data_IF_407414935092
#
_entry.id   IF_407414935092
#
_cell.length_a   1.000
_cell.length_b   1.000
_cell.length_c   1.000
_cell.angle_alpha   90.00
_cell.angle_beta   90.00
_cell.angle_gamma   90.00
#
_symmetry.space_group_name_H-M   'P 1'
#
loop_
_entity.id
_entity.type
_entity.pdbx_description
1 polymer ?
#
# COMPACT_ATOMS: atom_id res chain seq x y z
N UNK A 1 9.50 6.96 2.51
CA UNK A 1 8.89 7.33 3.20
C UNK A 1 8.99 9.00 2.83
N UNK A 2 7.88 9.81 2.56
CA UNK A 2 8.54 11.30 2.05
C UNK A 2 8.52 11.88 3.34
N UNK A 3 9.41 12.73 2.96
CA UNK A 3 9.61 14.04 3.99
C UNK A 3 8.86 14.54 5.22
N UNK A 4 7.04 14.59 4.57
CA UNK A 4 5.91 14.95 5.57
C UNK A 4 5.21 13.30 5.51
N UNK A 5 5.83 12.52 5.99
CA UNK A 5 5.45 11.00 6.91
C UNK A 5 4.34 10.13 5.39
N UNK A 6 4.54 10.90 4.82
CA UNK A 6 3.44 9.66 3.37
C UNK A 6 4.13 8.75 2.92
N UNK A 7 3.62 7.95 2.27
CA UNK A 7 4.28 6.77 1.47
C UNK A 7 5.19 7.42 -0.09
N UNK A 8 6.11 7.27 -0.23
CA UNK A 8 6.78 7.46 -1.72
C UNK A 8 6.77 6.18 -2.38
N UNK A 9 6.56 6.31 -3.63
CA UNK A 9 6.86 5.30 -4.96
C UNK A 9 7.42 5.09 -5.17
N UNK A 10 7.67 3.58 -5.45
CA UNK A 10 8.91 3.47 -6.48
C UNK A 10 8.41 2.98 -8.18
N UNK A 11 9.75 3.48 -9.11
CA UNK A 11 8.69 3.25 -10.33
C UNK A 11 10.55 3.32 -10.52
N UNK A 12 10.94 2.40 -11.07
CA UNK A 12 9.96 1.23 -11.25
C UNK A 12 10.10 0.25 -10.39
N UNK A 13 9.09 -0.43 -9.98
CA UNK A 13 8.67 -1.76 -8.87
C UNK A 13 10.27 -2.09 -8.79
N UNK A 14 10.62 -2.27 -7.37
CA UNK A 14 11.57 -3.26 -6.60
C UNK A 14 10.89 -4.39 -6.23
N UNK A 15 11.71 -5.61 -7.49
CA UNK A 15 10.94 -7.00 -6.84
C UNK A 15 12.10 -7.62 -5.25
N UNK A 16 11.21 -8.09 -4.63
CA UNK A 16 11.85 -8.94 -3.53
C UNK A 16 12.12 -9.92 -3.26
N UNK A 17 13.44 -9.85 -4.71
CA UNK A 17 14.45 -11.15 -4.57
C UNK A 17 15.32 -11.45 -3.43
N UNK A 18 16.52 -12.54 -3.68
CA UNK A 18 17.65 -12.89 -2.64
C UNK A 18 18.48 -11.13 -3.06
N UNK A 19 18.46 -10.50 -3.78
CA UNK A 19 19.75 -9.01 -4.14
C UNK A 19 19.09 -8.47 -3.23
N UNK A 20 17.64 -7.87 -2.90
CA UNK A 20 17.36 -7.13 -2.62
C UNK A 20 16.99 -7.76 -0.90
N UNK A 21 16.61 -8.54 -0.74
CA UNK A 21 16.73 -8.99 0.63
C UNK A 21 18.57 -8.99 1.58
N UNK A 22 19.21 -9.18 1.09
CA UNK A 22 21.08 -9.24 1.02
C UNK A 22 21.01 -7.61 1.66
N UNK A 23 21.00 -6.61 0.67
CA UNK A 23 20.97 -5.60 0.33
C UNK A 23 19.49 -4.48 1.22
N UNK A 24 18.96 -5.38 1.60
CA UNK A 24 17.63 -4.83 3.01
C UNK A 24 18.11 -4.70 4.18
N UNK A 25 18.88 -5.62 4.21
CA UNK A 25 20.11 -6.24 5.80
C UNK A 25 20.98 -4.94 5.71
N UNK A 26 21.59 -4.87 5.04
CA UNK A 26 22.72 -3.50 5.19
C UNK A 26 22.47 -2.41 6.09
N UNK A 27 21.24 -2.19 6.67
CA UNK A 27 20.86 -0.86 7.32
C UNK A 27 19.26 -1.11 8.22
N UNK A 28 19.06 -0.13 8.42
CA UNK A 28 17.79 -0.43 9.66
C UNK A 28 16.63 -1.43 9.35
N UNK A 29 15.82 -1.73 9.75
CA UNK A 29 14.76 -2.80 9.47
C UNK A 29 14.08 -2.40 7.98
N UNK A 30 13.97 -3.86 7.50
CA UNK A 30 13.23 -3.59 5.91
C UNK A 30 12.01 -2.73 6.03
N UNK A 31 11.25 -3.50 6.91
CA UNK A 31 10.09 -2.87 7.39
C UNK A 31 9.66 -1.48 7.61
N UNK A 32 10.81 -0.78 8.66
CA UNK A 32 10.89 0.99 8.46
C UNK A 32 11.31 1.28 7.40
N UNK A 33 11.64 1.17 6.22
CA UNK A 33 11.94 1.83 5.07
C UNK A 33 11.08 1.58 3.84
N UNK A 34 10.18 0.27 3.54
CA UNK A 34 9.85 -0.33 2.48
C UNK A 34 8.16 -0.95 2.91
N UNK A 35 7.67 -0.31 2.16
CA UNK A 35 6.18 -0.63 2.56
C UNK A 35 5.63 -1.76 1.71
N UNK A 36 6.06 -3.46 1.83
CA UNK A 36 5.53 -4.55 1.18
C UNK A 36 3.87 -4.98 0.66
N UNK A 37 3.91 -5.05 -0.59
CA UNK A 37 2.52 -5.47 -1.41
C UNK A 37 2.37 -6.84 -1.48
N UNK A 38 1.95 -7.39 -1.02
CA UNK A 38 1.35 -8.97 -1.30
C UNK A 38 0.16 -8.85 -1.86
N UNK A 39 -0.13 -10.38 -2.51
CA UNK A 39 -1.77 -10.28 -3.32
C UNK A 39 -2.46 -10.33 -1.78
N UNK A 40 -3.83 -9.92 -2.26
CA UNK A 40 -4.70 -10.46 -1.32
C UNK A 40 -5.64 -11.55 -0.83
N UNK A 41 -4.97 -12.09 -0.02
CA UNK A 41 -5.60 -13.30 0.83
C UNK A 41 -6.90 -13.60 0.78
N UNK A 42 -7.97 -13.00 1.10
CA UNK A 42 -8.72 -12.31 0.75
C UNK A 42 -9.48 -13.35 2.46
N UNK A 43 -9.94 -14.51 1.98
CA UNK A 43 -10.86 -15.37 3.35
C UNK A 43 -9.89 -15.50 4.26
N UNK A 44 -8.57 -15.20 3.76
CA UNK A 44 -7.62 -15.91 5.18
C UNK A 44 -7.24 -14.36 5.56
N UNK A 45 -7.80 -12.89 5.46
CA UNK A 45 -7.99 -12.11 6.07
C UNK A 45 -8.99 -11.98 7.05
N UNK A 46 -8.27 -10.73 8.57
CA UNK A 46 -9.75 -10.47 8.81
C UNK A 46 -10.58 -9.93 8.47
N UNK A 47 -9.88 -8.90 7.71
CA UNK A 47 -10.61 -7.69 6.85
C UNK A 47 -11.87 -8.15 5.62
N UNK A 48 -11.62 -9.58 5.26
CA UNK A 48 -12.35 -9.66 4.01
C UNK A 48 -13.83 -10.27 5.00
N UNK A 49 -15.16 -9.40 4.22
CA UNK A 49 -16.34 -9.64 4.25
C UNK A 49 -16.88 -10.71 3.28
N UNK A 50 -16.22 -11.69 2.92
CA UNK A 50 -17.07 -12.65 1.79
C UNK A 50 -16.65 -12.47 0.72
N UNK A 51 -16.71 -10.94 0.20
CA UNK A 51 -16.98 -10.51 -1.23
C UNK A 51 -15.99 -9.30 -1.62
N UNK A 52 -15.62 -8.57 -0.42
CA UNK A 52 -15.05 -7.22 -0.86
C UNK A 52 -14.44 -7.16 0.64
N UNK A 53 -13.40 -6.12 0.52
CA UNK A 53 -12.41 -5.28 1.92
C UNK A 53 -12.85 -4.67 2.72
N UNK A 54 -13.47 -4.86 3.60
CA UNK A 54 -13.65 -3.74 4.73
C UNK A 54 -13.16 -2.13 5.43
N UNK A 55 -11.68 -2.84 5.26
CA UNK A 55 -10.42 -1.92 5.45
C UNK A 55 -10.51 -0.50 4.69
N UNK A 56 -10.80 -0.98 3.22
CA UNK A 56 -10.30 0.19 2.56
C UNK A 56 -12.09 1.18 2.23
N UNK A 57 -13.49 0.58 2.78
CA UNK A 57 -14.29 1.16 2.63
C UNK A 57 -14.13 2.25 4.42
N UNK A 58 -13.53 1.53 5.46
CA UNK A 58 -13.48 2.39 6.71
C UNK A 58 -12.67 3.23 6.65
N UNK A 59 -11.46 2.93 5.91
CA UNK A 59 -10.15 4.33 5.67
C UNK A 59 -11.21 5.26 4.25
N UNK A 60 -12.18 5.65 3.59
CA UNK A 60 -12.66 6.09 2.63
C UNK A 60 -13.34 7.22 3.83
N UNK A 61 -14.09 6.20 4.42
CA UNK A 61 -14.99 7.02 5.71
C UNK A 61 -14.31 8.05 6.67
N UNK A 62 -13.32 7.85 6.55
CA UNK A 62 -12.39 8.28 7.70
C UNK A 62 -11.75 9.11 7.49
N UNK A 63 -11.25 9.25 5.77
CA UNK A 63 -10.29 10.21 4.96
C UNK A 63 -10.76 11.45 4.35
N UNK A 64 -10.64 12.56 4.84
CA UNK A 64 -11.18 13.45 3.64
C UNK A 64 -9.88 13.91 2.68
N UNK A 65 -9.11 13.87 2.99
CA UNK A 65 -7.54 14.24 2.39
C UNK A 65 -6.70 13.87 1.05
N UNK A 66 -7.66 13.24 0.16
CA UNK A 66 -6.63 12.33 -0.96
C UNK A 66 -5.93 13.27 -1.42
N UNK A 67 -4.87 12.22 -2.30
CA UNK A 67 -3.82 13.59 -3.46
C UNK A 67 -4.70 13.44 -4.59
N UNK A 68 -5.13 14.82 -4.96
CA UNK A 68 -5.13 14.80 -6.37
C UNK A 68 -4.81 14.39 -7.91
N UNK A 69 -3.74 13.98 -7.58
CA UNK A 69 -3.34 13.35 -8.69
C UNK A 69 -3.05 11.56 -8.47
N UNK A 70 -3.09 10.34 -8.86
CA UNK A 70 -3.04 9.27 -8.63
C UNK A 70 -1.64 9.24 -9.16
N UNK A 71 -0.74 8.29 -7.99
CA UNK A 71 0.61 8.16 -7.88
C UNK A 71 1.20 7.36 -9.03
N UNK A 72 1.74 7.33 -9.19
CA UNK A 72 2.64 6.11 -10.49
C UNK A 72 2.79 4.89 -9.53
N UNK A 73 1.75 3.78 -8.94
CA UNK A 73 1.68 2.46 -8.61
C UNK A 73 1.83 1.45 -9.15
N UNK A 74 2.93 0.77 -8.94
CA UNK A 74 3.60 -0.48 -9.86
C UNK A 74 2.40 -1.77 -9.58
N UNK A 75 1.73 -1.65 -8.19
CA UNK A 75 0.45 -2.71 -7.82
C UNK A 75 -0.89 -2.48 -8.71
N UNK A 76 -1.10 -1.63 -9.04
CA UNK A 76 -2.46 -0.82 -9.05
C UNK A 76 -3.51 -1.98 -9.85
N UNK A 77 -2.64 -2.87 -11.27
CA UNK A 77 -3.29 -3.74 -11.80
C UNK A 77 -2.98 -5.23 -11.01
N UNK A 78 -2.94 -5.28 -10.20
CA UNK A 78 -3.50 -6.30 -9.37
C UNK A 78 -3.84 -5.98 -8.19
N UNK A 79 -3.65 -4.32 -7.73
CA UNK A 79 -4.18 -3.87 -5.87
C UNK A 79 -6.05 -4.25 -5.99
N UNK A 80 -6.23 -4.86 -4.84
CA UNK A 80 -7.81 -5.62 -4.02
C UNK A 80 -8.59 -3.81 -4.05
N UNK A 81 -7.86 -2.84 -3.41
CA UNK A 81 -8.70 -1.87 -3.22
C UNK A 81 -8.81 -1.07 -4.10
N UNK A 82 -7.74 -0.91 -5.35
CA UNK A 82 -8.07 -0.32 -6.93
C UNK A 82 -9.71 -0.91 -7.55
N UNK A 83 -9.10 -2.31 -7.44
CA UNK A 83 -9.96 -3.10 -8.32
C UNK A 83 -11.43 -2.95 -7.48
N UNK A 84 -11.69 -2.54 -6.05
CA UNK A 84 -13.14 -2.69 -4.89
C UNK A 84 -13.47 -0.99 -5.61
N UNK A 85 -12.23 -0.02 -5.37
CA UNK A 85 -13.02 1.41 -5.08
C UNK A 85 -12.43 2.17 -6.18
N UNK A 86 -11.69 1.74 -7.16
CA UNK A 86 -11.25 2.40 -8.22
C UNK A 86 -9.99 3.40 -7.79
N UNK A 87 -9.92 4.69 -8.60
CA UNK A 87 -9.52 6.11 -7.92
C UNK A 87 -9.37 6.29 -6.65
N UNK A 88 -10.67 6.31 -6.07
CA UNK A 88 -10.61 6.70 -4.55
C UNK A 88 -9.78 6.43 -4.01
N UNK A 89 -9.89 4.81 -3.92
CA UNK A 89 -8.94 4.04 -2.75
C UNK A 89 -7.20 4.43 -3.02
N UNK A 90 -6.45 4.85 -4.70
CA UNK A 90 -5.68 5.41 -4.84
C UNK A 90 -5.12 6.54 -4.12
N UNK A 91 -5.99 7.74 -3.83
CA UNK A 91 -5.85 8.67 -3.48
C UNK A 91 -5.43 9.20 -2.11
N UNK A 92 -6.00 8.14 -1.23
CA UNK A 92 -5.79 7.89 0.04
C UNK A 92 -4.28 6.70 -0.06
N UNK A 93 -4.00 5.80 -0.53
CA UNK A 93 -2.71 5.31 -0.31
C UNK A 93 -1.76 5.91 0.51
N UNK A 94 -1.24 7.12 -0.30
CA UNK A 94 0.03 7.47 0.42
C UNK A 94 -0.48 7.68 1.89
N UNK A 95 -1.54 8.08 2.42
CA UNK A 95 -1.53 8.33 4.13
C UNK A 95 -1.61 7.18 4.79
N UNK A 96 -2.03 5.58 4.67
CA UNK A 96 -1.86 4.72 4.41
C UNK A 96 -0.72 4.10 5.19
N UNK A 97 -0.06 4.88 6.59
CA UNK A 97 1.06 4.46 6.83
C UNK A 97 0.88 3.38 8.31
N UNK A 98 1.97 2.65 8.86
CA UNK A 98 1.87 2.27 10.35
C UNK A 98 2.13 3.34 11.20
N UNK A 99 1.04 4.04 12.15
CA UNK A 99 1.55 4.87 13.35
C UNK A 99 2.39 3.21 14.33
N UNK A 100 3.43 4.82 14.68
CA UNK A 100 4.63 4.22 15.67
C UNK A 100 3.97 4.33 16.75
#
# INVERSE_FOLDING_TARGET
MKADGTLGYLSPVLPVDRGFVARAEEGRAPDARFRFAEPCIRGGCGYWTGSACSLIDSLLEETTDGEDRLPRCGIRRACRWFHQRGPQACQICPLVTRTN
#
